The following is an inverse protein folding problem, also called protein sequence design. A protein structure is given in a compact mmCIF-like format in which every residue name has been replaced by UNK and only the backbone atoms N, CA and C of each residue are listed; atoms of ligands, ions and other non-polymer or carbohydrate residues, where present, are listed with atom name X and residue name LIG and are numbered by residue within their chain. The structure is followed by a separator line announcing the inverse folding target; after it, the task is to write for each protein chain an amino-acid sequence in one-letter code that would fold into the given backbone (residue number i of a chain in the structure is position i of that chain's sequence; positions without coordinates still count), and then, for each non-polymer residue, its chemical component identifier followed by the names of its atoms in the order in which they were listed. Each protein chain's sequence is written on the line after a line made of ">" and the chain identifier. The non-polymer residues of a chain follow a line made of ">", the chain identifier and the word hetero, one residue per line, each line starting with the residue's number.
data_IF_454436605120
#
_entry.id   IF_454436605120
#
_cell.length_a   1.000
_cell.length_b   1.000
_cell.length_c   1.000
_cell.angle_alpha   90.00
_cell.angle_beta   90.00
_cell.angle_gamma   90.00
#
_symmetry.space_group_name_H-M   'P 1'
#
loop_
_entity.id
_entity.type
_entity.pdbx_description
1 polymer ?
#
# COMPACT_ATOMS: atom_id res chain seq x y z
N UNK A 1 27.21 4.19 12.62
CA UNK A 1 26.70 3.64 11.36
C UNK A 1 25.52 3.17 11.52
N UNK A 2 24.37 3.25 10.98
CA UNK A 2 23.00 2.57 10.61
C UNK A 2 23.33 1.20 10.48
N UNK A 3 22.54 0.00 10.89
CA UNK A 3 22.41 -1.74 10.35
C UNK A 3 21.17 -1.34 9.88
N UNK A 4 20.91 -2.33 8.92
CA UNK A 4 19.71 -2.65 8.23
C UNK A 4 19.57 -4.20 8.16
N UNK A 5 18.59 -4.61 8.55
CA UNK A 5 18.13 -6.17 8.17
C UNK A 5 16.64 -6.27 8.22
N UNK A 6 16.48 -7.77 6.68
CA UNK A 6 15.31 -8.00 6.88
C UNK A 6 15.09 -9.03 7.09
N UNK A 7 14.20 -9.20 8.02
CA UNK A 7 13.63 -10.66 8.61
C UNK A 7 12.21 -11.34 8.22
N UNK A 8 11.93 -12.19 8.33
CA UNK A 8 11.03 -13.36 8.08
C UNK A 8 9.79 -12.42 8.78
N UNK A 9 8.20 -12.57 8.48
CA UNK A 9 7.52 -12.08 9.15
C UNK A 9 6.09 -12.59 8.86
N UNK A 10 5.26 -12.44 9.94
CA UNK A 10 3.96 -13.02 9.58
C UNK A 10 3.31 -12.04 10.20
N UNK A 11 1.98 -11.45 9.58
CA UNK A 11 0.87 -10.17 10.07
C UNK A 11 2.26 -9.65 11.27
N UNK A 12 2.80 -8.71 10.43
CA UNK A 12 3.94 -7.69 11.29
C UNK A 12 4.97 -8.33 12.35
N UNK A 13 4.73 -9.60 12.87
CA UNK A 13 5.42 -10.44 13.48
C UNK A 13 6.70 -11.01 13.29
N UNK A 14 7.72 -10.97 14.08
CA UNK A 14 8.95 -11.41 13.70
C UNK A 14 8.63 -12.90 13.99
N UNK A 15 9.04 -13.78 12.86
CA UNK A 15 9.39 -15.23 13.36
C UNK A 15 10.65 -15.55 13.37
N UNK A 16 12.15 -14.98 13.15
CA UNK A 16 13.05 -15.43 13.25
C UNK A 16 14.09 -13.85 13.19
N UNK A 17 15.15 -13.39 13.50
CA UNK A 17 15.77 -12.42 13.79
C UNK A 17 16.91 -12.52 12.50
N UNK A 18 16.59 -14.07 12.23
CA UNK A 18 17.80 -13.95 10.79
C UNK A 18 17.72 -13.40 10.04
N UNK A 19 18.36 -12.81 9.17
CA UNK A 19 18.38 -11.71 8.13
C UNK A 19 17.89 -12.85 6.82
N UNK A 20 17.14 -12.25 6.30
CA UNK A 20 16.45 -12.84 4.76
C UNK A 20 17.79 -12.14 3.50
N UNK A 21 18.28 -12.94 2.93
CA UNK A 21 19.01 -12.57 1.74
C UNK A 21 17.97 -11.73 0.23
N UNK A 22 18.95 -11.30 -0.60
CA UNK A 22 18.36 -10.08 -1.46
C UNK A 22 17.19 -10.69 -1.68
N UNK A 23 16.23 -10.00 -2.63
CA UNK A 23 15.45 -10.17 -3.01
C UNK A 23 14.01 -11.61 -2.74
N UNK A 24 14.18 -11.30 -1.28
CA UNK A 24 13.33 -11.74 0.04
C UNK A 24 12.70 -10.57 0.99
N UNK A 25 11.24 -10.79 0.62
CA UNK A 25 9.88 -9.59 1.26
C UNK A 25 10.35 -10.16 2.31
N UNK A 26 10.60 -9.08 3.60
CA UNK A 26 9.91 -9.10 5.08
C UNK A 26 10.04 -7.89 5.56
N UNK A 27 10.33 -7.97 7.19
CA UNK A 27 10.16 -6.93 7.70
C UNK A 27 11.04 -5.84 8.03
N UNK A 28 11.60 -4.69 8.40
CA UNK A 28 12.55 -3.90 8.06
C UNK A 28 13.37 -3.88 9.31
N UNK A 29 14.16 -4.40 10.07
CA UNK A 29 15.10 -3.77 11.65
C UNK A 29 15.80 -2.62 11.40
N UNK A 30 16.24 -1.76 11.96
CA UNK A 30 17.25 -1.04 11.87
C UNK A 30 17.88 -0.86 13.14
N UNK A 31 18.94 -0.78 12.85
CA UNK A 31 19.80 -0.45 14.36
C UNK A 31 21.23 0.63 14.17
N UNK A 32 21.54 1.33 15.11
CA UNK A 32 22.73 2.43 14.99
C UNK A 32 22.51 3.69 16.47
N UNK A 33 23.07 4.73 16.29
CA UNK A 33 22.86 5.87 17.10
C UNK A 33 21.75 7.01 16.67
N UNK A 34 21.19 6.91 15.56
CA UNK A 34 20.24 7.47 15.35
C UNK A 34 19.16 6.71 15.00
N UNK A 35 18.77 5.64 15.70
CA UNK A 35 17.91 5.22 16.21
C UNK A 35 17.22 5.99 17.65
N UNK A 36 15.82 5.97 17.90
CA UNK A 36 15.27 7.01 19.00
C UNK A 36 15.84 5.96 20.66
N UNK A 37 15.84 6.88 21.05
CA UNK A 37 16.20 5.70 22.88
C UNK A 37 14.77 5.32 23.62
N UNK A 38 13.76 5.56 22.46
CA UNK A 38 12.52 4.92 23.21
C UNK A 38 11.49 6.07 23.00
N UNK A 39 10.02 5.41 23.47
CA UNK A 39 8.86 6.46 23.29
C UNK A 39 8.93 7.37 24.35
N UNK A 40 8.55 8.62 24.46
CA UNK A 40 8.60 9.65 26.32
C UNK A 40 7.22 8.63 26.86
N UNK A 41 7.77 8.53 28.42
CA UNK A 41 7.15 8.21 29.24
C UNK A 41 6.43 6.71 28.95
N UNK A 42 6.87 6.09 27.69
CA UNK A 42 5.88 4.68 27.61
C UNK A 42 6.72 3.98 27.45
N UNK A 43 7.67 3.14 28.09
CA UNK A 43 8.33 2.05 28.19
C UNK A 43 8.10 1.11 27.44
N UNK A 44 7.03 0.27 27.54
CA UNK A 44 5.66 -0.69 27.43
C UNK A 44 5.90 -0.07 25.67
N UNK A 45 5.83 0.75 25.31
CA UNK A 45 5.74 0.73 23.76
C UNK A 45 7.22 0.79 22.75
N UNK A 46 8.08 1.24 24.08
CA UNK A 46 9.50 0.98 23.25
C UNK A 46 10.00 -0.66 23.86
N UNK A 47 9.61 -0.82 24.27
CA UNK A 47 10.42 -2.60 24.41
C UNK A 47 9.71 -2.92 23.31
N UNK A 48 8.34 -2.75 22.92
CA UNK A 48 7.48 -3.27 22.01
C UNK A 48 8.08 -3.00 20.77
N UNK A 49 8.90 -2.62 20.54
CA UNK A 49 9.20 -1.35 19.16
C UNK A 49 11.02 -1.45 19.26
N UNK A 50 11.62 -1.46 20.40
CA UNK A 50 12.93 -1.74 20.01
C UNK A 50 13.69 -3.18 21.26
N UNK A 51 13.86 -4.23 20.43
CA UNK A 51 14.49 -5.82 21.24
C UNK A 51 16.13 -5.62 22.03
N UNK A 52 16.32 -6.06 23.18
CA UNK A 52 16.94 -6.24 23.84
C UNK A 52 18.29 -6.40 23.57
N UNK A 53 18.72 -6.24 21.99
CA UNK A 53 19.77 -6.26 21.37
C UNK A 53 19.93 -4.73 20.61
N UNK A 54 18.99 -3.93 20.76
CA UNK A 54 18.94 -2.66 20.26
C UNK A 54 18.11 -2.61 18.95
N UNK A 55 17.39 -3.40 18.31
CA UNK A 55 17.17 -3.44 16.93
C UNK A 55 15.48 -3.19 17.20
N UNK A 56 15.36 -2.05 16.19
CA UNK A 56 14.17 -1.19 16.00
C UNK A 56 13.44 -1.95 15.11
N UNK A 57 12.24 -1.91 15.19
CA UNK A 57 11.06 -2.42 14.55
C UNK A 57 10.54 -1.11 14.07
N UNK A 58 10.81 -1.31 12.51
CA UNK A 58 10.28 0.11 11.75
C UNK A 58 8.61 -0.13 11.46
N UNK A 59 8.32 -0.98 11.38
CA UNK A 59 6.94 -1.70 11.18
C UNK A 59 6.59 -1.51 9.70
N UNK A 60 7.73 -1.07 8.06
CA UNK A 60 7.60 -1.38 7.25
C UNK A 60 7.99 -2.68 6.89
N UNK A 61 7.81 -2.92 5.67
CA UNK A 61 8.19 -4.33 4.88
C UNK A 61 8.69 -3.70 3.61
N UNK A 62 9.74 -4.62 3.48
CA UNK A 62 10.50 -4.72 2.57
C UNK A 62 11.72 -6.05 1.61
N UNK A 63 12.55 -5.56 1.05
CA UNK A 63 12.79 -6.17 0.56
C UNK A 63 14.84 -5.47 0.16
N UNK A 64 15.90 -5.98 0.93
CA UNK A 64 17.11 -6.08 0.22
C UNK A 64 17.12 -6.73 -1.48
N UNK A 65 17.87 -5.32 -2.02
CA UNK A 65 18.11 -5.46 -3.82
C UNK A 65 19.36 -6.21 -3.81
N UNK A 66 19.67 -7.09 -4.99
CA UNK A 66 21.02 -7.70 -5.21
C UNK A 66 21.98 -6.24 -5.01
N UNK A 67 21.55 -5.38 -5.38
CA UNK A 67 22.58 -4.11 -5.27
C UNK A 67 23.00 -3.40 -3.33
N UNK A 68 22.48 -4.01 -2.86
CA UNK A 68 22.51 -3.86 -1.70
C UNK A 68 22.04 -2.47 -0.97
N UNK A 69 20.61 -2.34 -2.21
CA UNK A 69 19.74 -1.09 -1.88
C UNK A 69 18.04 -1.66 -0.56
N UNK A 70 17.74 -0.73 -0.13
CA UNK A 70 16.46 -1.31 0.55
C UNK A 70 15.43 -0.86 -0.44
N UNK A 71 14.65 -1.76 -0.66
CA UNK A 71 13.26 -1.75 -1.50
C UNK A 71 11.84 -1.58 -0.31
N UNK A 72 11.37 -0.50 -0.14
CA UNK A 72 9.87 -0.38 0.70
C UNK A 72 9.15 -0.81 0.05
N UNK A 73 8.26 -2.18 0.27
CA UNK A 73 6.95 -2.78 -0.04
C UNK A 73 5.35 -1.98 0.26
N UNK A 74 5.72 -1.56 2.16
CA UNK A 74 4.71 -1.26 2.41
C UNK A 74 4.86 -1.10 3.64
N UNK A 75 3.76 -1.18 4.89
CA UNK A 75 3.60 -1.65 5.90
C UNK A 75 2.69 -2.77 6.16
N UNK A 76 3.61 -3.34 7.54
CA UNK A 76 2.69 -4.69 8.28
C UNK A 76 1.84 -4.35 8.79
N UNK A 77 1.33 -3.42 8.92
CA UNK A 77 -0.13 -3.24 9.59
C UNK A 77 -1.45 -3.10 8.45
N UNK A 78 -0.70 -2.52 7.37
CA UNK A 78 -1.70 -2.11 6.42
C UNK A 78 -1.95 -3.19 5.56
N UNK A 79 -1.06 -3.90 5.53
CA UNK A 79 -1.47 -5.57 5.21
C UNK A 79 -2.89 -5.82 5.19
N UNK A 80 -3.37 -6.07 3.85
CA UNK A 80 -4.72 -6.57 3.75
C UNK A 80 -4.97 -7.91 3.88
N UNK A 81 -5.47 -8.84 4.44
CA UNK A 81 -5.44 -10.36 3.96
C UNK A 81 -6.81 -10.89 3.75
N UNK A 82 -7.11 -11.32 2.57
CA UNK A 82 -7.81 -11.66 1.79
C UNK A 82 -8.47 -13.31 2.29
N UNK A 83 -9.44 -13.57 2.52
CA UNK A 83 -10.52 -14.74 2.93
C UNK A 83 -9.62 -15.79 2.41
N UNK A 84 -8.79 -15.92 0.87
CA UNK A 84 -8.11 -17.08 0.87
C UNK A 84 -6.35 -16.90 1.42
N UNK A 85 -6.57 -16.02 2.34
CA UNK A 85 -5.14 -16.06 3.09
C UNK A 85 -3.89 -15.21 1.54
N UNK A 86 -4.46 -14.85 1.23
CA UNK A 86 -3.82 -13.70 0.24
C UNK A 86 -3.18 -12.67 1.35
N UNK A 87 -2.13 -12.23 1.09
CA UNK A 87 -1.37 -10.93 1.66
C UNK A 87 -1.35 -10.15 0.56
N UNK A 88 -1.55 -9.23 0.81
CA UNK A 88 -2.02 -7.69 -0.30
C UNK A 88 -1.31 -6.53 0.05
N UNK A 89 -0.04 -5.78 -0.60
CA UNK A 89 0.01 -4.66 0.10
C UNK A 89 -0.41 -3.65 -0.96
N UNK A 90 -0.97 -2.30 0.29
CA UNK A 90 -2.24 -1.46 -0.71
C UNK A 90 -1.41 -0.72 -1.29
N UNK A 91 -0.38 -0.27 -0.86
CA UNK A 91 0.50 0.96 -0.72
C UNK A 91 0.95 0.96 -2.05
N UNK A 92 1.54 0.14 -2.59
CA UNK A 92 1.62 -0.02 -4.54
C UNK A 92 0.55 0.07 -5.17
N UNK A 93 -0.87 -0.49 -5.15
CA UNK A 93 -1.80 -0.91 -5.85
C UNK A 93 -2.59 0.61 -6.18
N UNK A 94 -2.49 0.98 -4.75
CA UNK A 94 -3.43 2.85 -4.43
C UNK A 94 -2.32 3.50 -5.54
N UNK A 95 -0.86 3.79 -5.33
CA UNK A 95 -0.02 4.24 -5.48
C UNK A 95 -0.13 4.19 -7.61
N UNK A 96 -0.35 2.92 -8.46
CA UNK A 96 -0.89 3.04 -9.42
C UNK A 96 -1.97 3.39 -9.76
N UNK A 97 -3.28 2.98 -8.85
CA UNK A 97 -4.25 4.00 -9.30
C UNK A 97 -4.12 5.71 -9.21
N UNK A 98 -3.79 5.82 -8.51
CA UNK A 98 -3.75 7.56 -8.25
C UNK A 98 -2.41 7.56 -9.56
N UNK A 99 -1.46 7.22 -10.06
CA UNK A 99 -1.44 7.73 -11.66
C UNK A 99 -2.06 8.14 -12.69
N UNK A 100 -3.20 7.83 -12.70
CA UNK A 100 -4.56 8.02 -13.66
C UNK A 100 -4.53 9.97 -13.14
N UNK A 101 -4.81 10.48 -13.89
CA UNK A 101 -5.14 12.01 -13.92
C UNK A 101 -6.82 12.52 -13.37
N UNK A 102 -6.98 11.46 -13.24
CA UNK A 102 -8.68 11.41 -12.97
C UNK A 102 -8.92 10.80 -11.48
N UNK A 103 -7.97 9.98 -11.00
CA UNK A 103 -8.07 9.89 -9.46
C UNK A 103 -6.73 10.66 -8.46
N UNK A 104 -7.65 11.31 -7.25
CA UNK A 104 -6.46 12.17 -6.71
C UNK A 104 -5.97 11.09 -5.77
N UNK A 105 -7.00 10.18 -5.21
CA UNK A 105 -6.73 9.58 -3.91
C UNK A 105 -7.26 8.17 -3.98
N UNK A 106 -6.53 7.05 -3.94
CA UNK A 106 -7.33 5.70 -3.88
C UNK A 106 -7.06 4.85 -2.56
N UNK A 107 -8.00 4.41 -1.51
CA UNK A 107 -7.80 2.93 -0.76
C UNK A 107 -7.98 1.96 -0.72
N UNK A 108 -7.19 0.68 -0.73
CA UNK A 108 -7.91 -0.49 -0.96
C UNK A 108 -8.90 -0.83 0.47
N UNK A 109 -9.68 -1.82 0.18
CA UNK A 109 -10.48 -2.22 1.25
C UNK A 109 -10.80 -3.83 0.62
N UNK A 110 -10.73 -4.82 1.80
CA UNK A 110 -11.10 -6.02 1.51
C UNK A 110 -10.23 -6.87 2.31
N UNK A 111 -10.06 -6.63 3.76
CA UNK A 111 -9.90 -7.43 4.67
C UNK A 111 -10.65 -8.61 4.79
N UNK A 112 -10.60 -9.57 5.13
CA UNK A 112 -11.69 -11.09 5.13
C UNK A 112 -12.47 -11.04 3.89
N UNK A 113 -12.23 -10.27 2.88
CA UNK A 113 -13.05 -10.35 1.81
C UNK A 113 -12.82 -11.24 0.65
N UNK A 114 -13.28 -11.90 -0.25
CA UNK A 114 -12.95 -12.20 -1.15
C UNK A 114 -12.06 -11.89 -2.74
N UNK A 115 -12.61 -10.25 -2.77
CA UNK A 115 -11.72 -9.50 -3.70
C UNK A 115 -11.48 -8.13 -3.22
N UNK A 116 -10.77 -7.56 -3.36
CA UNK A 116 -10.32 -6.21 -3.38
C UNK A 116 -11.71 -5.43 -3.76
N UNK A 117 -11.39 -3.98 -2.96
CA UNK A 117 -12.77 -3.30 -3.40
C UNK A 117 -11.46 -1.85 -3.49
N UNK A 118 -11.65 -0.60 -3.84
CA UNK A 118 -11.32 0.60 -3.82
C UNK A 118 -11.97 1.67 -3.45
N UNK A 119 -12.06 2.59 -1.93
CA UNK A 119 -12.62 3.86 -2.27
C UNK A 119 -11.49 4.64 -2.77
N UNK A 120 -12.41 5.72 -4.10
CA UNK A 120 -11.84 6.63 -5.10
C UNK A 120 -12.13 8.18 -5.12
N UNK A 121 -11.47 9.02 -4.33
CA UNK A 121 -11.82 10.32 -4.45
C UNK A 121 -11.12 10.85 -5.92
N UNK A 122 -12.03 10.99 -7.29
CA UNK A 122 -11.40 11.48 -7.95
C UNK A 122 -10.87 13.05 -8.05
N UNK A 123 -10.46 13.22 -9.40
CA UNK A 123 -9.65 14.80 -9.01
C UNK A 123 -10.80 15.37 -9.96
N UNK A 124 -11.74 16.66 -8.98
CA UNK A 124 -12.81 16.88 -9.13
C UNK A 124 -12.35 17.76 -10.61
N UNK A 125 -11.94 18.73 -11.14
CA UNK A 125 -11.47 19.23 -12.27
C UNK A 125 -11.60 18.33 -13.11
N UNK A 126 -10.38 17.50 -13.85
CA UNK A 126 -10.07 16.48 -14.25
C UNK A 126 -11.78 15.93 -15.07
N UNK A 127 -12.27 15.50 -13.47
CA UNK A 127 -13.81 14.76 -14.15
C UNK A 127 -14.67 15.95 -14.42
N UNK A 128 -14.93 17.24 -14.24
CA UNK A 128 -15.91 18.35 -14.68
C UNK A 128 -14.98 18.56 -16.02
N UNK A 129 -13.82 18.58 -16.27
CA UNK A 129 -13.66 18.74 -17.63
C UNK A 129 -14.18 17.69 -18.63
N UNK A 130 -13.82 16.52 -18.10
CA UNK A 130 -14.35 15.52 -18.98
C UNK A 130 -15.62 15.54 -19.49
N UNK A 131 -16.79 15.80 -18.27
CA UNK A 131 -17.91 16.02 -18.27
C UNK A 131 -18.42 16.95 -19.30
N UNK A 132 -17.86 17.79 -19.15
CA UNK A 132 -17.81 19.26 -20.13
C UNK A 132 -17.62 18.96 -22.19
N UNK A 133 -16.30 17.96 -21.89
CA UNK A 133 -15.96 17.81 -23.15
C UNK A 133 -17.15 16.61 -24.06
N UNK A 134 -17.19 15.68 -23.04
CA UNK A 134 -18.62 14.81 -23.64
C UNK A 134 -19.72 15.01 -23.64
N UNK A 135 -20.19 16.54 -23.01
CA UNK A 135 -21.62 16.49 -23.08
C UNK A 135 -22.69 16.20 -22.08
N UNK A 136 -21.94 15.80 -21.01
CA UNK A 136 -22.67 14.59 -19.80
C UNK A 136 -23.37 15.84 -19.20
N UNK A 137 -24.56 15.90 -18.88
CA UNK A 137 -25.90 16.73 -18.46
C UNK A 137 -25.45 16.22 -16.50
N UNK A 138 -25.42 17.55 -15.57
CA UNK A 138 -25.47 17.01 -14.30
C UNK A 138 -26.29 18.49 -13.68
N UNK A 139 -27.13 18.18 -12.81
CA UNK A 139 -27.20 18.99 -11.39
C UNK A 139 -26.27 19.60 -10.91
N UNK A 140 -25.27 18.78 -10.33
CA UNK A 140 -24.27 18.89 -8.84
C UNK A 140 -23.39 17.92 -9.35
N UNK A 141 -21.87 18.16 -8.58
CA UNK A 141 -20.66 17.35 -8.43
C UNK A 141 -21.38 15.75 -8.06
N UNK A 142 -22.31 16.20 -6.99
CA UNK A 142 -22.62 14.42 -6.48
C UNK A 142 -22.82 13.64 -7.54
N UNK A 143 -23.95 14.59 -8.08
CA UNK A 143 -24.85 13.48 -9.08
C UNK A 143 -23.95 13.19 -9.99
N UNK A 144 -23.21 13.98 -10.49
CA UNK A 144 -21.66 13.44 -11.69
C UNK A 144 -20.97 12.60 -11.44
N UNK A 145 -20.31 12.19 -10.02
CA UNK A 145 -19.80 10.79 -9.56
C UNK A 145 -20.74 9.87 -9.79
N UNK A 146 -22.07 9.86 -10.15
CA UNK A 146 -23.33 9.14 -9.74
C UNK A 146 -23.58 8.15 -11.08
N UNK A 147 -22.97 9.21 -12.09
CA UNK A 147 -23.23 8.49 -13.58
C UNK A 147 -22.49 7.93 -14.02
N UNK A 148 -22.98 6.81 -15.01
CA UNK A 148 -22.50 5.88 -15.71
C UNK A 148 -21.27 6.31 -16.28
N UNK A 149 -21.35 6.85 -16.97
CA UNK A 149 -20.16 7.53 -17.77
C UNK A 149 -18.58 7.82 -16.52
N UNK A 150 -19.05 8.29 -15.56
CA UNK A 150 -17.98 8.76 -14.84
C UNK A 150 -17.45 7.75 -14.16
N UNK A 151 -18.73 6.77 -14.22
CA UNK A 151 -17.92 5.44 -13.20
C UNK A 151 -17.08 4.47 -13.93
N UNK A 152 -17.86 4.38 -15.42
CA UNK A 152 -16.95 3.82 -16.21
C UNK A 152 -15.74 4.42 -16.98
N UNK A 153 -15.47 5.50 -16.80
CA UNK A 153 -13.69 6.80 -16.60
C UNK A 153 -13.13 5.98 -15.86
N UNK A 154 -13.64 6.24 -14.54
CA UNK A 154 -12.88 5.58 -13.27
C UNK A 154 -12.43 4.40 -13.32
N UNK A 155 -13.25 3.07 -13.78
CA UNK A 155 -12.95 2.17 -14.00
C UNK A 155 -12.08 1.65 -15.34
N UNK A 156 -12.50 2.27 -16.14
CA UNK A 156 -11.20 1.82 -17.36
C UNK A 156 -10.03 2.10 -17.06
N UNK A 157 -9.57 3.60 -15.83
CA UNK A 157 -8.40 3.86 -15.93
C UNK A 157 -8.07 2.83 -15.17
N UNK A 158 -8.34 2.19 -13.72
CA UNK A 158 -8.08 1.44 -13.23
C UNK A 158 -7.64 0.37 -14.15
N UNK A 159 -8.56 -0.31 -14.79
CA UNK A 159 -8.34 -1.81 -15.40
C UNK A 159 -7.27 -1.18 -16.45
N UNK A 160 -6.81 -0.21 -17.10
CA UNK A 160 -5.82 -0.13 -18.07
C UNK A 160 -4.67 -0.13 -17.73
N UNK A 161 -4.44 0.34 -16.21
CA UNK A 161 -3.16 0.43 -15.11
C UNK A 161 -3.07 -1.28 -14.87
N UNK A 162 -3.97 -2.01 -14.44
CA UNK A 162 -3.69 -3.15 -14.31
C UNK A 162 -3.31 -4.10 -14.76
N UNK A 163 -4.31 -4.36 -16.29
CA UNK A 163 -3.80 -4.65 -17.50
C UNK A 163 -2.41 -4.55 -18.20
N UNK A 164 -1.81 -3.29 -17.87
CA UNK A 164 -0.31 -3.24 -18.93
C UNK A 164 0.91 -3.17 -17.60
N UNK A 165 0.63 -3.63 -16.34
CA UNK A 165 1.86 -3.45 -15.39
C UNK A 165 1.64 -5.53 -15.62
N UNK A 166 2.46 -5.72 -16.06
CA UNK A 166 3.00 -7.27 -15.78
C UNK A 166 3.04 -7.96 -14.57
N UNK A 167 3.41 -6.40 -13.12
CA UNK A 167 3.69 -6.14 -11.87
C UNK A 167 2.44 -6.87 -10.78
N UNK A 168 1.40 -6.79 -11.30
CA UNK A 168 -0.06 -7.51 -9.98
C UNK A 168 -0.13 -9.11 -10.18
N UNK A 169 -0.55 -9.18 -9.45
CA UNK A 169 -0.99 -10.96 -9.35
C UNK A 169 -2.36 -10.53 -9.44
N UNK A 170 -3.15 -11.77 -9.61
CA UNK A 170 -4.04 -11.57 -10.27
C UNK A 170 -5.12 -11.59 -8.69
N UNK A 171 -4.86 -11.65 -7.66
CA UNK A 171 -5.54 -11.20 -6.40
C UNK A 171 -5.20 -9.74 -5.86
N UNK A 172 -4.77 -9.66 -6.28
CA UNK A 172 -4.43 -7.82 -6.02
C UNK A 172 -4.94 -6.91 -7.16
N UNK A 173 -6.12 -7.37 -8.21
CA UNK A 173 -6.91 -6.63 -9.49
C UNK A 173 -8.20 -6.21 -7.93
N UNK A 174 -8.59 -5.19 -8.30
CA UNK A 174 -9.83 -4.70 -8.25
C UNK A 174 -11.55 -4.96 -8.76
N UNK A 175 -12.16 -4.71 -8.18
CA UNK A 175 -13.23 -5.49 -8.73
C UNK A 175 -14.77 -5.15 -8.30
N UNK A 176 -14.41 -3.95 -7.26
CA UNK A 176 -15.77 -3.43 -6.64
C UNK A 176 -15.10 -1.61 -6.17
#
# INVERSE_FOLDING_TARGET
>A
SAQIKIVPENQGKIISMKALGPGKRGLILAKGDQIMKGYYKRPDLTESAIDKDGWFNTGDLGMMTYDNEIKITGRAKDTIVLLGGENIEPSGIEGAMCASPYIETAVLVGQDKKYLGALIVPVKDAVMAYAKENNIAYENYEVLLETLEILNLIREHIDARFNQASDFRTCERVFK
#
